data_IF_176819965304
#
_entry.id   IF_176819965304
#
_cell.length_a   1.000
_cell.length_b   1.000
_cell.length_c   1.000
_cell.angle_alpha   90.00
_cell.angle_beta   90.00
_cell.angle_gamma   90.00
#
_symmetry.space_group_name_H-M   'P 1'
#
loop_
_entity.id
_entity.type
_entity.pdbx_description
1 polymer ?
#
# COMPACT_ATOMS: atom_id res chain seq x y z
N UNK A 1 -1.33 -15.53 -5.65
CA UNK A 1 -1.40 -16.18 -7.44
C UNK A 1 -1.75 -17.77 -7.38
N UNK A 2 -2.65 -17.52 -7.88
CA UNK A 2 -3.59 -19.10 -8.04
C UNK A 2 -3.56 -19.96 -9.36
N UNK A 3 -3.52 -21.22 -9.39
CA UNK A 3 -3.67 -21.57 -10.73
C UNK A 3 -4.67 -21.02 -11.24
N UNK A 4 -4.87 -21.18 -12.63
CA UNK A 4 -5.81 -21.18 -13.56
C UNK A 4 -5.47 -21.97 -14.85
N UNK A 5 -6.90 -22.09 -15.85
CA UNK A 5 -7.01 -23.11 -17.11
C UNK A 5 -5.31 -23.06 -17.57
N UNK A 6 -4.66 -22.02 -17.67
CA UNK A 6 -3.30 -21.70 -18.69
C UNK A 6 -2.37 -21.83 -17.50
N UNK A 7 -1.40 -22.65 -17.50
CA UNK A 7 -0.56 -22.73 -16.48
C UNK A 7 0.68 -21.75 -16.60
N UNK A 8 0.43 -21.17 -18.18
CA UNK A 8 1.27 -20.09 -17.75
C UNK A 8 1.12 -18.47 -17.68
N UNK A 9 -0.20 -18.68 -17.01
CA UNK A 9 -0.77 -17.38 -16.63
C UNK A 9 -1.55 -17.56 -15.74
N UNK A 10 -1.03 -17.55 -14.30
CA UNK A 10 -1.61 -17.85 -13.15
C UNK A 10 -3.14 -16.67 -12.73
N UNK A 11 -4.08 -17.16 -12.16
CA UNK A 11 -5.38 -16.10 -11.79
C UNK A 11 -4.47 -15.28 -10.86
N UNK A 12 -4.48 -14.11 -10.38
CA UNK A 12 -4.16 -13.46 -9.30
C UNK A 12 -5.61 -13.11 -8.29
N UNK A 13 -5.78 -13.09 -7.18
CA UNK A 13 -7.02 -13.14 -6.45
C UNK A 13 -6.21 -11.74 -5.29
N UNK A 14 -6.80 -11.12 -4.85
CA UNK A 14 -6.66 -10.27 -3.75
C UNK A 14 -7.46 -10.54 -2.42
N UNK A 15 -7.05 -10.58 -1.27
CA UNK A 15 -7.70 -10.94 -0.16
C UNK A 15 -7.43 -9.44 0.87
N UNK A 16 -8.18 -9.25 1.79
CA UNK A 16 -8.35 -8.10 2.61
C UNK A 16 -9.20 -8.51 3.92
N UNK A 17 -8.43 -8.94 5.02
CA UNK A 17 -9.00 -9.28 6.07
C UNK A 17 -10.26 -8.24 6.79
N UNK A 18 -11.22 -8.60 6.78
CA UNK A 18 -12.39 -7.59 7.35
C UNK A 18 -12.49 -7.63 9.04
N UNK A 19 -11.05 -8.49 9.83
CA UNK A 19 -11.05 -8.87 11.15
C UNK A 19 -9.75 -8.58 11.36
N UNK A 20 -8.92 -7.66 12.67
CA UNK A 20 -7.93 -8.21 13.40
C UNK A 20 -7.58 -10.21 12.74
N UNK A 21 -6.41 -10.25 12.31
CA UNK A 21 -5.98 -11.70 12.25
C UNK A 21 -4.70 -12.04 12.90
N UNK A 22 -4.07 -10.47 13.14
CA UNK A 22 -2.59 -10.79 14.18
C UNK A 22 -2.24 -9.79 14.77
N UNK A 23 -1.46 -9.89 15.60
CA UNK A 23 -0.74 -8.74 16.19
C UNK A 23 0.61 -9.00 16.24
N UNK A 24 1.42 -7.44 16.46
CA UNK A 24 2.56 -7.64 16.48
C UNK A 24 3.19 -7.22 17.88
N UNK A 25 3.38 -8.72 18.58
CA UNK A 25 3.56 -8.01 20.40
C UNK A 25 4.67 -7.29 21.10
N UNK A 26 4.75 -6.54 21.83
CA UNK A 26 5.47 -6.02 22.44
C UNK A 26 5.61 -6.34 24.08
N UNK A 27 6.90 -6.32 23.90
CA UNK A 27 7.03 -6.91 25.83
C UNK A 27 6.89 -5.27 26.76
N UNK A 28 6.03 -6.34 27.92
CA UNK A 28 5.81 -5.40 28.91
C UNK A 28 7.56 -5.00 29.52
N UNK A 29 7.17 -3.64 30.37
CA UNK A 29 8.60 -3.03 30.86
C UNK A 29 9.22 -4.05 32.07
N UNK A 30 8.38 -4.98 32.74
CA UNK A 30 8.77 -5.94 33.34
C UNK A 30 10.22 -6.96 32.92
N UNK A 31 9.53 -7.28 31.19
CA UNK A 31 10.30 -8.27 30.63
C UNK A 31 11.54 -7.05 29.65
N UNK A 32 11.27 -5.51 29.64
CA UNK A 32 12.21 -5.09 28.58
C UNK A 32 12.76 -3.66 29.50
N UNK A 33 13.44 -3.77 30.66
CA UNK A 33 13.58 -2.57 31.37
C UNK A 33 13.91 -1.48 30.83
N UNK A 34 14.88 -1.17 29.62
CA UNK A 34 15.47 -0.60 28.75
C UNK A 34 14.36 0.55 27.63
N UNK A 35 13.05 0.09 27.61
CA UNK A 35 12.37 0.57 26.61
C UNK A 35 12.04 2.45 26.58
N UNK A 36 12.09 2.71 28.07
CA UNK A 36 12.15 4.41 28.36
C UNK A 36 13.49 5.08 27.95
N UNK A 37 14.64 3.80 27.46
CA UNK A 37 16.03 4.79 27.05
C UNK A 37 15.85 4.94 25.85
N UNK A 38 14.93 3.79 24.80
CA UNK A 38 14.56 3.80 23.14
C UNK A 38 15.24 2.21 22.98
N UNK A 39 14.41 1.62 21.89
CA UNK A 39 14.85 0.29 21.61
C UNK A 39 15.11 0.63 20.58
N UNK A 40 16.10 0.20 19.39
CA UNK A 40 16.41 0.03 18.03
C UNK A 40 15.27 -1.12 17.76
N UNK A 41 14.83 -1.09 16.92
CA UNK A 41 13.98 -1.98 16.30
C UNK A 41 14.33 -2.97 15.07
N UNK A 42 14.18 -4.09 15.60
CA UNK A 42 15.06 -5.48 14.55
C UNK A 42 13.77 -5.59 13.57
N UNK A 43 13.41 -4.99 12.29
CA UNK A 43 12.51 -5.17 11.98
C UNK A 43 12.13 -6.67 11.34
N UNK A 44 13.28 -7.68 11.05
CA UNK A 44 12.91 -8.91 11.06
C UNK A 44 12.62 -9.75 12.72
N UNK A 45 12.86 -9.59 13.54
CA UNK A 45 12.72 -9.60 15.00
C UNK A 45 11.32 -9.30 15.40
N UNK A 46 11.45 -8.04 15.51
CA UNK A 46 10.63 -7.02 16.51
C UNK A 46 9.27 -6.84 15.90
N UNK A 47 9.23 -6.97 14.53
CA UNK A 47 8.02 -6.78 13.86
C UNK A 47 7.15 -8.14 13.31
N UNK A 48 7.94 -9.29 14.11
CA UNK A 48 6.96 -10.54 13.59
C UNK A 48 5.33 -10.68 13.81
N UNK A 49 4.36 -10.69 12.78
CA UNK A 49 3.18 -10.69 13.52
C UNK A 49 2.88 -12.21 13.70
N UNK A 50 2.26 -12.42 14.84
CA UNK A 50 1.63 -13.58 15.34
C UNK A 50 0.40 -13.60 15.50
N UNK A 51 0.04 -14.57 14.51
CA UNK A 51 -1.19 -14.93 14.29
C UNK A 51 -2.30 -15.71 14.78
N UNK A 52 -1.60 -17.18 15.62
CA UNK A 52 -2.26 -17.86 16.27
C UNK A 52 -1.49 -18.72 17.00
N UNK A 53 -2.25 -19.46 17.97
CA UNK A 53 -1.44 -20.08 19.18
C UNK A 53 -2.37 -21.55 19.12
N UNK A 54 -1.28 -22.54 18.46
CA UNK A 54 -1.57 -23.64 17.65
C UNK A 54 -1.62 -24.53 18.59
N UNK A 55 -2.36 -26.08 18.38
CA UNK A 55 -2.09 -26.99 18.86
C UNK A 55 -0.39 -28.20 18.89
N UNK A 56 0.59 -28.28 19.81
CA UNK A 56 1.50 -29.03 19.73
C UNK A 56 1.26 -29.94 18.56
N UNK A 57 0.43 -30.52 18.32
CA UNK A 57 0.45 -31.96 17.28
C UNK A 57 -0.05 -31.21 15.45
N UNK A 58 -0.28 -30.00 15.61
CA UNK A 58 -0.65 -29.54 14.09
C UNK A 58 0.98 -29.14 13.77
N UNK A 59 0.88 -29.13 12.56
CA UNK A 59 1.78 -28.57 11.69
C UNK A 59 1.92 -27.36 11.36
N UNK A 60 2.79 -26.10 11.67
CA UNK A 60 2.75 -24.80 11.58
C UNK A 60 2.91 -24.27 10.18
N UNK A 61 2.98 -25.41 9.25
CA UNK A 61 3.17 -24.91 7.43
C UNK A 61 1.97 -24.90 6.97
N UNK A 62 1.42 -25.95 7.87
CA UNK A 62 0.05 -26.20 6.98
C UNK A 62 -1.02 -25.03 7.35
N UNK A 63 -1.08 -24.63 8.57
CA UNK A 63 -1.86 -23.67 9.57
C UNK A 63 -2.57 -22.75 8.20
N UNK A 64 -0.93 -22.06 8.22
CA UNK A 64 -1.39 -20.48 7.60
C UNK A 64 -2.19 -21.11 6.02
N UNK A 65 -1.85 -22.21 5.18
CA UNK A 65 -2.27 -21.99 4.37
C UNK A 65 -3.80 -22.74 4.25
N UNK A 66 -4.27 -23.55 5.09
CA UNK A 66 -5.15 -23.80 5.45
C UNK A 66 -5.97 -22.77 5.61
N UNK A 67 -5.58 -21.37 6.57
CA UNK A 67 -6.64 -20.47 6.43
C UNK A 67 -6.65 -19.92 5.05
N UNK A 68 -5.72 -19.52 4.38
CA UNK A 68 -5.64 -18.66 3.12
C UNK A 68 -6.76 -19.60 1.88
N UNK A 69 -6.92 -21.05 2.06
CA UNK A 69 -7.35 -21.95 1.43
C UNK A 69 -8.59 -21.68 1.27
N UNK A 70 -9.07 -21.17 2.84
CA UNK A 70 -10.48 -21.53 3.62
C UNK A 70 -11.15 -19.84 2.90
N UNK A 71 -10.73 -18.67 3.27
CA UNK A 71 -10.65 -17.73 3.36
C UNK A 71 -10.71 -16.86 1.36
N UNK A 72 -9.56 -17.26 0.46
CA UNK A 72 -9.85 -17.94 -0.98
C UNK A 72 -11.32 -18.69 -1.68
N UNK A 73 -11.13 -19.71 -0.82
CA UNK A 73 -12.49 -20.58 -1.31
C UNK A 73 -11.50 -21.10 -2.65
N UNK A 74 -10.69 -21.66 -2.28
CA UNK A 74 -9.37 -22.40 -3.22
C UNK A 74 -9.02 -23.42 -2.73
N UNK A 75 -8.51 -24.63 -3.88
CA UNK A 75 -7.61 -26.02 -2.66
C UNK A 75 -6.32 -25.20 -2.22
N UNK A 76 -5.64 -26.02 -1.64
CA UNK A 76 -4.21 -25.56 -0.97
C UNK A 76 -3.05 -25.31 -1.97
N UNK A 77 -3.33 -26.61 -3.00
CA UNK A 77 -2.45 -27.19 -3.79
C UNK A 77 -2.64 -26.11 -5.41
N UNK A 78 -3.56 -25.37 -5.50
CA UNK A 78 -3.74 -24.66 -5.85
C UNK A 78 -3.03 -23.23 -5.73
N UNK A 79 -2.40 -22.84 -4.32
CA UNK A 79 -1.79 -21.51 -4.51
C UNK A 79 -0.57 -22.13 -4.53
N UNK A 80 -0.31 -21.17 -5.75
CA UNK A 80 1.04 -20.82 -5.70
C UNK A 80 2.21 -20.09 -5.27
N UNK A 81 1.71 -18.85 -5.45
CA UNK A 81 2.08 -17.80 -4.08
C UNK A 81 1.50 -16.48 -3.47
N UNK A 82 2.16 -16.12 -2.80
CA UNK A 82 1.38 -14.86 -1.92
C UNK A 82 2.07 -13.91 -1.46
N UNK A 83 1.61 -13.12 -1.52
CA UNK A 83 2.40 -11.75 -1.06
C UNK A 83 1.32 -11.14 0.37
N UNK A 84 1.99 -11.00 1.59
CA UNK A 84 1.07 -10.35 2.70
C UNK A 84 1.27 -9.01 3.08
N UNK A 85 0.77 -8.11 3.20
CA UNK A 85 0.97 -7.07 3.75
C UNK A 85 0.44 -6.85 4.84
N UNK A 86 0.84 -6.40 6.08
CA UNK A 86 -0.04 -5.93 7.38
C UNK A 86 -0.57 -4.49 7.43
N UNK A 87 -1.75 -4.16 8.15
CA UNK A 87 -2.19 -2.77 8.33
C UNK A 87 -2.93 -2.99 9.60
N UNK A 88 -3.03 -1.74 9.94
CA UNK A 88 -3.52 -1.30 11.09
C UNK A 88 -4.92 -1.23 11.03
N UNK A 89 -6.04 -1.64 11.91
CA UNK A 89 -7.61 -1.93 11.59
C UNK A 89 -7.94 -1.43 12.59
N UNK A 90 -7.49 -0.47 13.33
CA UNK A 90 -8.24 0.81 14.07
C UNK A 90 -9.42 2.08 13.22
N UNK A 91 -9.99 1.96 13.74
CA UNK A 91 -10.92 3.36 12.66
C UNK A 91 -10.71 4.80 12.96
N UNK A 92 -10.64 5.24 11.97
CA UNK A 92 -11.17 6.58 12.15
C UNK A 92 -11.70 7.09 12.88
N UNK A 93 -11.28 8.41 13.94
CA UNK A 93 -12.46 8.43 15.11
C UNK A 93 -12.17 10.30 15.20
N UNK A 94 -13.28 11.37 15.17
CA UNK A 94 -13.03 12.29 15.72
C UNK A 94 -12.68 12.48 17.45
N UNK A 95 -11.26 13.51 17.69
CA UNK A 95 -11.07 13.63 19.04
C UNK A 95 -10.85 14.31 19.25
N UNK A 96 -10.94 15.08 20.56
CA UNK A 96 -10.74 16.72 21.05
C UNK A 96 -12.04 16.64 22.10
N UNK A 97 -12.04 17.95 22.87
CA UNK A 97 -13.55 18.07 23.45
C UNK A 97 -14.62 19.10 22.62
N UNK A 98 -14.33 18.96 21.94
CA UNK A 98 -14.86 19.67 21.12
C UNK A 98 -14.99 19.00 19.27
N UNK A 99 -14.85 17.42 19.09
CA UNK A 99 -14.47 16.56 18.47
C UNK A 99 -13.84 17.76 17.06
N UNK A 100 -12.55 18.31 17.43
CA UNK A 100 -11.61 19.19 16.23
C UNK A 100 -10.86 18.86 15.61
N UNK A 101 -10.48 17.40 15.66
CA UNK A 101 -9.26 16.67 15.26
C UNK A 101 -9.63 15.21 15.10
N UNK A 102 -8.89 14.34 14.31
CA UNK A 102 -8.59 13.30 14.02
C UNK A 102 -7.91 12.50 13.88
N UNK A 103 -8.19 10.97 14.54
CA UNK A 103 -6.98 10.37 14.78
C UNK A 103 -7.19 9.12 14.06
N UNK A 104 -6.54 8.54 12.98
CA UNK A 104 -6.82 7.81 12.00
C UNK A 104 -5.31 7.25 11.36
N UNK A 105 -5.34 5.94 11.37
CA UNK A 105 -3.84 5.55 10.70
C UNK A 105 -3.89 6.18 9.60
N UNK A 106 -2.29 5.92 8.90
CA UNK A 106 -2.05 6.89 7.38
C UNK A 106 -2.98 7.85 6.99
N UNK A 107 -2.66 9.05 7.92
CA UNK A 107 -3.08 10.63 7.73
C UNK A 107 -1.91 10.49 6.79
N UNK A 108 -0.74 10.74 7.12
CA UNK A 108 0.04 10.52 5.74
C UNK A 108 0.24 8.99 5.05
N UNK A 109 -0.30 9.56 4.02
CA UNK A 109 -0.26 10.67 2.84
C UNK A 109 -2.01 11.00 2.64
N UNK A 110 -2.45 9.99 3.42
CA UNK A 110 -3.99 10.01 2.75
C UNK A 110 -4.74 11.49 2.56
N UNK A 111 -4.40 12.25 3.91
CA UNK A 111 -5.01 13.96 3.79
C UNK A 111 -4.49 14.35 2.50
N UNK A 112 -3.02 14.24 1.59
CA UNK A 112 -2.47 15.17 0.99
C UNK A 112 -2.92 14.33 -1.00
N UNK A 113 -3.06 12.68 -0.32
CA UNK A 113 -4.00 12.57 -1.57
C UNK A 113 -5.92 12.66 -1.42
N UNK A 114 -6.81 12.87 -0.79
CA UNK A 114 -8.18 13.96 -0.99
C UNK A 114 -7.89 15.08 -1.14
N UNK A 115 -6.71 15.60 -0.17
CA UNK A 115 -6.32 17.29 -1.05
C UNK A 115 -6.46 17.06 -2.56
N UNK A 116 -5.44 16.64 -3.18
CA UNK A 116 -5.12 16.79 -4.51
C UNK A 116 -6.44 16.04 -5.14
N UNK A 117 -7.10 15.24 -5.23
CA UNK A 117 -8.02 14.34 -5.34
C UNK A 117 -9.15 15.37 -5.56
N UNK A 118 -9.49 16.16 -4.68
CA UNK A 118 -10.75 17.10 -4.45
C UNK A 118 -10.25 18.58 -5.43
N UNK A 119 -9.11 18.49 -5.83
CA UNK A 119 -8.14 19.82 -6.02
C UNK A 119 -8.76 19.77 -7.58
N UNK A 120 -8.50 18.37 -8.12
CA UNK A 120 -8.61 17.77 -9.47
C UNK A 120 -10.23 17.47 -9.94
N UNK A 121 -11.18 17.53 -9.10
CA UNK A 121 -12.61 17.49 -9.42
C UNK A 121 -13.35 18.84 -9.24
N UNK A 122 -12.68 19.73 -8.48
CA UNK A 122 -13.12 21.03 -8.09
C UNK A 122 -12.64 21.97 -9.32
N UNK A 123 -11.49 21.34 -10.54
CA UNK A 123 -10.90 22.55 -11.38
C UNK A 123 -11.76 22.44 -12.66
N UNK A 124 -11.48 23.56 -12.79
CA UNK A 124 -12.08 23.69 -14.73
C UNK A 124 -10.84 24.00 -15.48
N UNK A 125 -10.47 23.52 -16.49
CA UNK A 125 -9.35 24.05 -17.33
C UNK A 125 -9.90 24.20 -18.81
N UNK A 126 -9.74 25.37 -19.42
CA UNK A 126 -9.84 25.51 -20.93
C UNK A 126 -8.66 25.03 -22.07
N UNK A 127 -7.52 25.01 -21.45
CA UNK A 127 -6.68 24.44 -22.08
C UNK A 127 -5.47 23.78 -20.87
N UNK A 128 -5.00 22.78 -21.57
CA UNK A 128 -3.58 21.99 -21.48
C UNK A 128 -4.28 20.63 -20.47
N UNK A 129 -4.01 20.15 -19.40
CA UNK A 129 -4.44 18.68 -19.19
C UNK A 129 -3.49 19.38 -17.43
N UNK A 130 -4.58 18.71 -16.62
CA UNK A 130 -4.66 18.90 -15.05
C UNK A 130 -4.15 16.98 -15.07
N UNK A 131 -3.08 16.72 -14.50
CA UNK A 131 -2.82 15.10 -13.89
C UNK A 131 -2.48 15.36 -12.04
N UNK A 132 -3.04 14.16 -11.66
CA UNK A 132 -2.71 13.77 -10.45
C UNK A 132 -1.77 11.92 -10.65
N UNK A 133 -0.94 11.74 -9.82
CA UNK A 133 -0.17 10.96 -9.63
C UNK A 133 -0.53 10.55 -8.40
N UNK A 134 -0.61 9.33 -7.97
CA UNK A 134 -0.74 8.47 -6.88
C UNK A 134 0.71 7.45 -6.73
N UNK A 135 1.96 7.64 -5.75
CA UNK A 135 2.74 6.82 -6.40
C UNK A 135 2.84 5.24 -4.53
N UNK A 136 3.11 4.82 -5.24
CA UNK A 136 3.18 3.79 -4.45
C UNK A 136 4.92 3.57 -3.64
N UNK A 137 5.42 2.82 -2.70
CA UNK A 137 6.58 2.59 -2.09
C UNK A 137 7.17 4.02 -2.06
N UNK A 138 6.76 4.82 -1.25
CA UNK A 138 7.09 5.93 -0.55
C UNK A 138 7.90 5.85 0.49
N UNK A 139 7.49 5.04 1.47
CA UNK A 139 8.14 4.83 2.60
C UNK A 139 9.45 3.77 2.68
N UNK A 140 9.59 3.26 1.20
CA UNK A 140 10.57 2.31 1.23
C UNK A 140 11.51 3.07 0.29
N UNK A 141 11.55 4.43 -0.06
CA UNK A 141 12.57 5.36 -0.94
C UNK A 141 12.14 5.62 -2.06
N UNK A 142 11.06 5.37 -2.36
CA UNK A 142 10.38 5.24 -3.95
C UNK A 142 11.01 4.83 -5.19
N UNK A 143 12.44 4.25 -4.97
CA UNK A 143 13.09 3.69 -5.88
C UNK A 143 12.80 2.08 -6.81
N UNK A 144 11.57 1.84 -6.22
CA UNK A 144 11.02 0.66 -6.77
C UNK A 144 10.13 0.83 -8.31
N UNK A 145 10.04 0.15 -9.31
CA UNK A 145 8.68 0.01 -10.54
C UNK A 145 7.61 1.19 -9.79
N UNK A 146 6.81 1.26 -9.22
CA UNK A 146 5.51 1.66 -8.73
C UNK A 146 5.95 3.25 -8.07
N UNK A 147 7.50 3.06 -7.74
CA UNK A 147 7.72 4.18 -7.10
C UNK A 147 7.97 5.98 -7.77
N UNK A 148 7.69 7.00 -6.74
CA UNK A 148 7.78 8.14 -8.07
C UNK A 148 9.34 8.29 -8.68
N UNK A 149 10.55 7.92 -8.10
CA UNK A 149 11.86 7.61 -8.88
C UNK A 149 11.73 6.67 -9.90
N UNK A 150 10.88 6.29 -10.14
CA UNK A 150 10.82 5.36 -11.66
C UNK A 150 10.24 6.02 -12.47
N UNK A 151 10.75 5.87 -14.10
CA UNK A 151 10.92 5.97 -15.35
C UNK A 151 8.92 5.99 -15.97
N UNK A 152 8.35 5.73 -14.57
CA UNK A 152 6.76 5.12 -14.92
C UNK A 152 5.87 6.23 -15.20
N UNK A 153 5.95 7.44 -14.60
CA UNK A 153 5.52 8.88 -14.58
C UNK A 153 5.50 9.04 -15.72
N UNK A 154 6.68 9.19 -16.39
CA UNK A 154 7.18 9.95 -17.80
C UNK A 154 6.91 8.98 -18.86
N UNK A 155 6.66 7.85 -19.20
CA UNK A 155 6.43 6.79 -19.52
C UNK A 155 4.64 6.83 -19.53
N UNK A 156 4.02 6.60 -19.01
CA UNK A 156 2.39 7.22 -18.61
C UNK A 156 1.96 8.50 -19.59
N UNK A 157 3.14 9.64 -19.19
CA UNK A 157 2.70 10.83 -19.86
C UNK A 157 2.87 10.95 -20.97
N UNK A 158 3.93 10.54 -21.77
CA UNK A 158 4.23 10.26 -23.22
C UNK A 158 3.21 9.42 -24.20
N UNK A 159 2.99 8.56 -23.53
CA UNK A 159 1.82 7.37 -23.88
C UNK A 159 0.19 8.03 -23.84
N UNK A 160 -0.05 8.95 -23.16
CA UNK A 160 -1.37 9.67 -22.90
C UNK A 160 -1.07 10.90 -24.03
N UNK A 161 0.19 11.32 -24.17
CA UNK A 161 0.49 12.88 -25.20
C UNK A 161 0.29 11.77 -26.80
N UNK A 162 0.83 10.80 -26.50
CA UNK A 162 0.74 10.41 -28.17
C UNK A 162 -1.02 9.57 -28.71
N UNK A 163 -1.33 9.37 -27.48
CA UNK A 163 -3.02 8.74 -27.74
C UNK A 163 -3.91 10.15 -27.84
N UNK A 164 -3.45 11.41 -27.26
CA UNK A 164 -3.84 12.59 -27.73
C UNK A 164 -3.75 13.26 -29.32
N UNK A 165 -2.79 12.42 -29.79
CA UNK A 165 -2.28 12.92 -31.33
C UNK A 165 -0.96 13.99 -31.18
N UNK A 166 -0.24 14.31 -30.23
CA UNK A 166 0.67 15.21 -30.13
C UNK A 166 2.20 14.59 -30.86
N UNK A 167 2.70 15.42 -31.36
CA UNK A 167 4.41 14.82 -32.00
C UNK A 167 5.12 14.78 -30.97
N UNK A 168 6.06 14.14 -31.59
CA UNK A 168 7.30 13.84 -30.57
C UNK A 168 7.99 15.33 -30.01
N UNK A 169 7.85 16.41 -30.88
CA UNK A 169 8.36 17.30 -30.54
C UNK A 169 7.52 18.34 -29.44
N UNK A 170 6.08 18.19 -29.94
CA UNK A 170 5.16 18.45 -29.44
C UNK A 170 4.82 18.25 -27.46
N UNK A 171 5.36 16.67 -27.39
CA UNK A 171 5.52 15.95 -26.17
C UNK A 171 6.37 16.76 -25.40
N UNK A 172 7.64 16.66 -26.31
CA UNK A 172 9.02 16.95 -25.07
C UNK A 172 8.67 18.49 -24.76
N UNK A 173 8.38 19.44 -25.20
CA UNK A 173 7.70 20.87 -25.27
C UNK A 173 6.66 21.10 -24.33
N UNK A 174 5.78 19.79 -23.98
CA UNK A 174 4.71 19.66 -23.34
C UNK A 174 5.58 19.25 -21.67
N UNK A 175 6.25 18.30 -22.09
CA UNK A 175 6.91 17.82 -20.41
C UNK A 175 7.97 18.96 -20.03
N UNK A 176 8.60 19.51 -20.88
CA UNK A 176 9.65 20.50 -20.20
C UNK A 176 8.98 22.16 -19.95
N UNK A 177 7.69 22.43 -20.77
CA UNK A 177 7.02 23.23 -20.16
C UNK A 177 5.91 22.65 -18.92
N UNK A 178 5.85 21.88 -18.01
CA UNK A 178 5.59 21.57 -17.12
C UNK A 178 5.18 21.50 -16.02
N UNK A 179 4.25 22.09 -15.27
CA UNK A 179 4.54 21.76 -13.97
C UNK A 179 4.05 21.01 -12.68
N UNK A 180 4.98 20.75 -12.09
CA UNK A 180 5.01 19.76 -11.12
C UNK A 180 5.11 19.75 -9.49
N UNK A 181 3.89 19.86 -8.66
CA UNK A 181 3.46 20.16 -7.28
C UNK A 181 3.73 18.93 -6.65
N UNK A 182 4.48 18.49 -6.23
CA UNK A 182 4.62 17.50 -5.12
C UNK A 182 3.90 18.04 -3.75
N UNK A 183 3.40 17.28 -3.15
CA UNK A 183 2.45 16.72 -1.93
C UNK A 183 2.34 16.24 -1.18
N UNK A 184 2.92 16.19 -0.14
CA UNK A 184 3.12 15.29 1.17
C UNK A 184 3.01 15.64 2.81
N UNK A 185 2.61 15.50 3.62
CA UNK A 185 2.15 15.76 4.84
C UNK A 185 2.90 15.28 6.29
#
# INVERSE_FOLDING_TARGET
AVKSADPFVPKMVSYCSEKPVMVIPNLAIHMNREVNRGVEINNQIDLMPVLDVIPKEQKTTDYFLTFLSEELGVEKSDILDFELNTFCMEEPCYIGIKDTMISSPRLDNQTSVAAVVQALLSSQREHGINLIALFDHEEVGSSSKQGAASIMLHDMLRRILRCLGSSEEQIDRCLYDAMLLSVDV
#
